data_IF_319505538446
#
_entry.id   IF_319505538446
#
_cell.length_a   1.000
_cell.length_b   1.000
_cell.length_c   1.000
_cell.angle_alpha   90.00
_cell.angle_beta   90.00
_cell.angle_gamma   90.00
#
_symmetry.space_group_name_H-M   'P 1'
#
loop_
_entity.id
_entity.type
_entity.pdbx_description
1 polymer ?
#
# COMPACT_ATOMS: atom_id res chain seq x y z
N UNK A 1 -51.29 14.54 25.50
CA UNK A 1 -50.60 13.90 24.72
C UNK A 1 -49.69 12.97 25.58
N UNK A 2 -49.73 11.63 25.47
CA UNK A 2 -48.70 11.28 26.54
C UNK A 2 -49.00 9.65 25.59
N UNK A 3 -47.68 9.30 25.21
CA UNK A 3 -47.81 8.08 24.22
C UNK A 3 -46.77 7.34 24.61
N UNK A 4 -46.79 6.10 25.71
CA UNK A 4 -46.32 5.19 26.33
C UNK A 4 -46.59 4.29 25.44
N UNK A 5 -46.02 3.49 24.82
CA UNK A 5 -45.92 2.38 23.94
C UNK A 5 -44.48 1.80 23.93
N UNK A 6 -44.02 0.33 24.73
CA UNK A 6 -43.67 -0.80 24.66
C UNK A 6 -44.41 -1.45 23.76
N UNK A 7 -43.91 -2.15 22.85
CA UNK A 7 -44.13 -3.99 22.75
C UNK A 7 -43.11 -4.56 21.17
N UNK A 8 -42.16 -5.14 22.08
CA UNK A 8 -41.87 -6.15 20.72
C UNK A 8 -42.67 -7.47 20.89
N UNK A 9 -42.61 -7.92 19.16
CA UNK A 9 -43.17 -9.57 19.69
C UNK A 9 -42.17 -10.44 18.40
N UNK A 10 -41.73 -11.45 19.18
CA UNK A 10 -40.05 -12.67 18.74
C UNK A 10 -41.47 -12.91 17.47
N UNK A 11 -40.74 -13.90 16.55
CA UNK A 11 -40.66 -15.04 15.86
C UNK A 11 -39.45 -16.03 15.85
N UNK A 12 -39.53 -16.97 16.28
CA UNK A 12 -39.00 -18.25 16.49
C UNK A 12 -38.78 -18.83 14.98
N UNK A 13 -37.30 -20.08 14.69
CA UNK A 13 -37.13 -20.32 13.77
C UNK A 13 -36.28 -21.50 14.64
N UNK A 14 -37.54 -22.36 14.29
CA UNK A 14 -36.75 -24.46 14.75
C UNK A 14 -38.55 -24.47 13.68
N UNK A 15 -38.40 -25.16 12.77
CA UNK A 15 -37.74 -26.69 12.41
C UNK A 15 -38.20 -26.95 11.32
N UNK A 16 -37.53 -27.32 10.01
CA UNK A 16 -37.54 -28.96 9.44
C UNK A 16 -36.48 -29.62 8.82
N UNK A 17 -36.32 -31.24 9.04
CA UNK A 17 -35.64 -32.16 9.19
C UNK A 17 -35.40 -32.59 7.54
N UNK A 18 -34.97 -33.40 7.26
CA UNK A 18 -34.49 -34.12 6.44
C UNK A 18 -34.79 -34.16 4.63
N UNK A 19 -34.39 -34.59 3.80
CA UNK A 19 -33.07 -35.92 3.46
C UNK A 19 -32.76 -35.49 2.12
N UNK A 20 -31.14 -36.18 2.03
CA UNK A 20 -30.91 -36.48 0.43
C UNK A 20 -29.91 -36.04 -0.16
N UNK A 21 -28.77 -35.95 -1.18
CA UNK A 21 -28.12 -37.17 -0.68
C UNK A 21 -26.06 -36.47 -0.51
N UNK A 22 -25.50 -37.66 -0.50
CA UNK A 22 -23.91 -37.49 -0.44
C UNK A 22 -23.36 -37.94 -2.39
N UNK A 23 -22.71 -36.99 -2.71
CA UNK A 23 -22.09 -36.82 -3.70
C UNK A 23 -22.46 -35.55 -5.10
N UNK A 24 -21.73 -34.49 -4.65
CA UNK A 24 -21.08 -34.95 -6.38
C UNK A 24 -19.99 -33.19 -6.06
N UNK A 25 -18.86 -33.58 -6.04
CA UNK A 25 -17.67 -32.85 -6.48
C UNK A 25 -17.62 -31.70 -7.44
N UNK A 26 -16.69 -30.65 -7.86
CA UNK A 26 -16.96 -29.68 -8.14
C UNK A 26 -17.78 -28.45 -8.32
N UNK A 27 -17.55 -27.42 -7.44
CA UNK A 27 -17.22 -26.42 -7.99
C UNK A 27 -17.76 -25.05 -7.31
N UNK A 28 -16.56 -24.73 -6.28
CA UNK A 28 -16.07 -23.19 -5.86
C UNK A 28 -15.50 -22.50 -6.60
N UNK A 29 -15.75 -21.98 -7.18
CA UNK A 29 -14.82 -20.93 -7.67
C UNK A 29 -16.24 -19.81 -7.88
N UNK A 30 -16.88 -19.55 -7.06
CA UNK A 30 -17.76 -18.59 -6.55
C UNK A 30 -16.77 -17.24 -6.78
N UNK A 31 -16.85 -16.26 -8.25
CA UNK A 31 -15.73 -14.95 -8.28
C UNK A 31 -16.47 -13.99 -7.62
N UNK A 32 -15.70 -13.84 -6.42
CA UNK A 32 -15.72 -13.06 -5.51
C UNK A 32 -15.19 -11.75 -6.58
N UNK A 33 -15.40 -10.60 -6.28
CA UNK A 33 -15.78 -9.39 -7.27
C UNK A 33 -13.91 -9.12 -7.31
N UNK A 34 -12.96 -9.32 -8.45
CA UNK A 34 -11.78 -8.98 -7.98
C UNK A 34 -11.89 -7.89 -8.47
N UNK A 35 -11.69 -7.20 -7.38
CA UNK A 35 -11.09 -5.62 -7.22
C UNK A 35 -9.74 -5.81 -7.80
N UNK A 36 -9.33 -5.72 -9.07
CA UNK A 36 -8.54 -5.42 -9.87
C UNK A 36 -7.18 -4.49 -9.52
N UNK A 37 -6.80 -4.92 -8.32
CA UNK A 37 -5.30 -4.57 -7.56
C UNK A 37 -4.26 -4.84 -8.59
N UNK A 38 -3.53 -3.73 -8.74
CA UNK A 38 -2.18 -3.23 -9.66
C UNK A 38 -0.96 -3.78 -8.57
N UNK A 39 -0.97 -5.27 -9.11
CA UNK A 39 0.33 -5.55 -8.31
C UNK A 39 1.83 -5.63 -8.16
N UNK A 40 2.59 -5.49 -7.92
CA UNK A 40 3.79 -4.91 -8.17
C UNK A 40 4.63 -5.88 -8.12
N UNK A 41 4.81 -5.36 -10.38
CA UNK A 41 6.33 -6.25 -10.94
C UNK A 41 6.92 -7.25 -9.77
N UNK A 42 7.77 -7.97 -10.30
CA UNK A 42 8.80 -8.65 -10.26
C UNK A 42 9.88 -8.14 -10.22
N UNK A 43 11.10 -8.22 -9.72
CA UNK A 43 12.20 -7.14 -9.27
C UNK A 43 12.43 -6.13 -8.49
N UNK A 44 13.30 -5.62 -8.08
CA UNK A 44 13.57 -4.67 -7.61
C UNK A 44 13.56 -3.14 -7.98
N UNK A 45 13.27 -2.46 -7.33
CA UNK A 45 12.67 -1.07 -7.69
C UNK A 45 14.42 -0.05 -7.91
N UNK A 46 14.93 0.28 -9.10
CA UNK A 46 16.20 0.97 -9.40
C UNK A 46 17.18 0.07 -9.55
N UNK A 47 17.11 -1.48 -9.92
CA UNK A 47 18.01 -2.40 -9.82
C UNK A 47 18.02 -2.22 -11.50
N UNK A 48 18.21 -1.93 -12.05
CA UNK A 48 18.25 -2.58 -14.14
C UNK A 48 19.15 -3.20 -14.52
N UNK A 49 20.40 -3.21 -13.28
CA UNK A 49 21.74 -4.67 -13.66
C UNK A 49 21.05 -6.33 -13.39
N UNK A 50 19.96 -6.32 -12.22
CA UNK A 50 19.76 -7.58 -11.69
C UNK A 50 18.37 -7.71 -11.72
N UNK A 51 17.45 -7.43 -13.22
CA UNK A 51 16.12 -7.94 -13.35
C UNK A 51 15.10 -6.74 -12.38
N UNK A 52 16.05 -5.97 -12.00
CA UNK A 52 14.82 -4.64 -11.78
C UNK A 52 14.54 -3.76 -12.85
N UNK A 53 13.25 -3.04 -12.24
CA UNK A 53 12.23 -2.09 -13.18
C UNK A 53 12.72 -0.66 -12.94
N UNK A 54 12.13 0.56 -13.78
CA UNK A 54 12.66 1.71 -13.65
C UNK A 54 10.71 2.03 -13.13
N UNK A 55 10.63 2.50 -11.57
CA UNK A 55 9.57 3.00 -11.32
C UNK A 55 8.71 3.94 -12.82
N UNK A 56 9.39 4.83 -12.89
CA UNK A 56 8.35 5.43 -13.88
C UNK A 56 7.70 4.56 -15.49
N UNK A 57 8.79 4.11 -15.70
CA UNK A 57 8.42 3.04 -16.94
C UNK A 57 7.41 1.90 -16.58
N UNK A 58 7.31 1.19 -15.26
CA UNK A 58 6.34 0.68 -15.04
C UNK A 58 5.42 1.19 -14.62
N UNK A 59 5.05 2.15 -14.15
CA UNK A 59 3.64 3.11 -13.71
C UNK A 59 3.29 3.66 -15.08
N UNK A 60 3.90 3.87 -16.27
CA UNK A 60 3.11 4.03 -17.12
C UNK A 60 2.69 5.22 -16.45
N UNK A 61 2.97 6.41 -15.83
CA UNK A 61 1.46 7.59 -15.29
C UNK A 61 1.87 8.81 -16.02
N UNK A 62 1.56 9.95 -16.70
CA UNK A 62 1.77 10.93 -17.10
C UNK A 62 2.80 11.23 -16.05
N UNK A 63 3.86 12.20 -16.83
CA UNK A 63 5.05 12.53 -16.02
C UNK A 63 4.66 13.82 -15.10
N UNK A 64 4.08 14.69 -15.65
CA UNK A 64 3.89 15.70 -14.64
C UNK A 64 3.13 14.70 -12.83
N UNK A 65 2.05 13.86 -13.52
CA UNK A 65 1.02 13.34 -12.21
C UNK A 65 2.58 12.23 -11.21
N UNK A 66 3.27 11.59 -11.88
CA UNK A 66 4.79 11.11 -11.38
C UNK A 66 5.07 12.21 -10.94
N UNK A 67 5.41 13.33 -11.02
CA UNK A 67 6.79 14.41 -10.60
C UNK A 67 6.14 14.98 -9.44
N UNK A 68 4.37 15.10 -9.09
CA UNK A 68 3.45 15.39 -8.42
C UNK A 68 3.48 14.31 -7.12
N UNK A 69 3.33 13.56 -7.40
CA UNK A 69 2.93 12.27 -6.58
C UNK A 69 4.88 12.03 -5.80
N UNK A 70 5.42 12.15 -6.45
CA UNK A 70 7.10 11.58 -5.90
C UNK A 70 7.55 12.70 -5.31
N UNK A 71 6.78 14.38 -5.34
CA UNK A 71 7.15 15.70 -4.74
C UNK A 71 6.51 15.39 -3.48
N UNK A 72 5.31 15.17 -3.11
CA UNK A 72 4.60 15.23 -2.62
C UNK A 72 4.95 13.77 -1.34
N UNK A 73 5.09 13.04 -2.05
CA UNK A 73 5.80 11.34 -0.72
C UNK A 73 7.28 12.08 -0.26
N UNK A 74 7.89 12.83 -1.21
CA UNK A 74 9.23 13.33 -0.59
C UNK A 74 9.15 13.94 0.38
N UNK A 75 7.83 15.04 0.72
CA UNK A 75 8.11 16.43 1.38
C UNK A 75 7.32 15.47 3.02
N UNK A 76 6.00 14.85 2.34
CA UNK A 76 6.05 13.93 3.53
C UNK A 76 6.87 12.90 4.11
N UNK A 77 7.92 12.13 3.56
CA UNK A 77 8.64 11.50 4.07
C UNK A 77 10.06 12.16 5.23
N UNK A 78 10.39 14.11 4.42
CA UNK A 78 10.70 14.79 5.22
C UNK A 78 10.56 14.93 6.70
N UNK A 79 9.48 15.02 6.65
CA UNK A 79 8.51 15.48 8.02
C UNK A 79 8.21 14.44 8.62
N UNK A 80 8.23 12.86 8.47
CA UNK A 80 7.69 11.79 9.62
C UNK A 80 8.93 10.69 9.06
N UNK A 81 9.68 10.72 8.43
CA UNK A 81 11.35 9.54 8.11
C UNK A 81 12.30 10.10 8.33
N UNK A 82 12.79 9.40 8.70
CA UNK A 82 14.31 9.69 9.11
C UNK A 82 15.62 9.50 7.60
N UNK A 83 15.43 10.87 6.88
CA UNK A 83 16.01 10.92 5.83
C UNK A 83 17.86 10.15 6.08
N UNK A 84 18.51 9.77 6.97
CA UNK A 84 19.59 9.27 7.25
C UNK A 84 19.62 7.71 7.41
N UNK A 85 18.10 7.53 7.40
CA UNK A 85 18.37 5.98 7.42
C UNK A 85 17.77 5.15 6.43
N UNK A 86 18.36 4.07 6.21
CA UNK A 86 17.65 2.93 5.01
C UNK A 86 16.37 2.65 5.03
N UNK A 87 15.16 2.99 4.58
CA UNK A 87 13.84 1.88 4.34
C UNK A 87 13.67 0.87 5.07
N UNK A 88 14.91 0.13 5.29
CA UNK A 88 14.69 -1.22 6.36
C UNK A 88 14.65 -0.92 7.44
N UNK A 89 15.25 0.25 8.04
CA UNK A 89 15.31 0.90 9.28
C UNK A 89 14.20 1.92 9.78
N UNK A 90 13.38 2.02 8.63
CA UNK A 90 12.24 3.03 9.31
C UNK A 90 11.16 2.30 10.21
N UNK A 91 10.74 3.16 10.72
CA UNK A 91 9.63 2.93 12.09
C UNK A 91 8.34 2.51 10.54
N UNK A 92 8.03 1.30 11.08
CA UNK A 92 6.95 0.52 10.19
C UNK A 92 5.39 1.65 9.33
N UNK A 93 5.14 2.17 10.47
CA UNK A 93 4.07 2.79 11.19
C UNK A 93 3.62 3.77 10.44
N UNK A 94 5.08 4.98 10.60
CA UNK A 94 5.58 5.89 9.93
C UNK A 94 5.28 5.72 8.01
N UNK A 95 5.99 4.82 7.63
CA UNK A 95 5.73 4.28 6.48
C UNK A 95 4.43 4.18 5.97
N UNK A 96 3.66 3.16 6.43
CA UNK A 96 2.18 3.03 6.10
C UNK A 96 1.60 4.79 6.54
N UNK A 97 2.02 5.26 7.46
CA UNK A 97 0.86 6.61 7.34
C UNK A 97 1.57 7.28 6.43
N UNK A 98 2.45 7.35 5.62
CA UNK A 98 3.09 8.37 4.44
C UNK A 98 2.16 7.48 3.15
N UNK A 99 1.88 6.10 3.37
CA UNK A 99 1.48 5.78 2.01
C UNK A 99 -0.27 5.85 2.01
N UNK A 100 -0.77 6.36 3.31
CA UNK A 100 -2.14 6.26 3.73
C UNK A 100 -2.06 8.11 3.32
N UNK A 101 -1.43 8.98 3.45
CA UNK A 101 -1.47 10.26 3.53
C UNK A 101 -1.50 10.51 2.17
N UNK A 102 -0.62 9.49 0.99
CA UNK A 102 -0.48 9.23 0.01
C UNK A 102 -1.81 8.95 -0.92
N UNK A 103 -2.33 8.35 -0.49
CA UNK A 103 -3.53 7.91 -1.39
C UNK A 103 -5.06 8.60 -0.49
N UNK A 104 -4.69 9.16 0.49
CA UNK A 104 -5.96 9.96 0.33
C UNK A 104 -6.03 11.47 0.02
N UNK A 105 -4.84 12.15 -1.01
CA UNK A 105 -4.16 12.77 -1.64
C UNK A 105 -4.61 12.40 -3.07
N UNK A 106 -4.54 11.43 -3.70
CA UNK A 106 -4.22 10.57 -5.02
C UNK A 106 -5.00 8.84 -4.95
N UNK A 107 -6.27 9.43 -4.92
CA UNK A 107 -6.92 8.54 -4.33
C UNK A 107 -6.50 6.85 -5.74
N UNK A 108 -5.90 7.47 -6.58
CA UNK A 108 -5.76 6.17 -7.41
C UNK A 108 -4.49 5.19 -7.11
N UNK A 109 -3.93 6.15 -6.04
CA UNK A 109 -3.11 4.70 -5.46
C UNK A 109 -3.60 3.90 -4.94
N UNK A 110 -4.99 3.86 -4.32
CA UNK A 110 -6.06 2.85 -3.85
C UNK A 110 -6.04 1.88 -4.70
N UNK A 111 -5.57 1.90 -5.91
CA UNK A 111 -5.83 1.00 -7.16
C UNK A 111 -4.24 -0.17 -7.02
N UNK A 112 -3.46 0.34 -6.27
CA UNK A 112 -2.32 -0.41 -6.36
C UNK A 112 -2.20 -1.66 -4.89
N UNK A 113 -1.49 -2.70 -4.79
CA UNK A 113 -1.99 -3.67 -3.74
C UNK A 113 -0.69 -3.01 -2.77
N UNK A 114 -0.64 -2.97 -1.65
CA UNK A 114 0.18 -2.49 -0.25
C UNK A 114 0.42 -1.10 -0.67
N UNK A 115 0.01 -0.16 -1.52
CA UNK A 115 0.91 0.94 -2.02
C UNK A 115 2.21 1.13 -2.47
N UNK A 116 2.22 -0.31 -3.46
CA UNK A 116 3.59 -0.28 -3.88
C UNK A 116 4.50 0.70 -4.13
N UNK A 117 3.56 1.76 -5.41
CA UNK A 117 4.61 3.13 -5.86
C UNK A 117 4.88 3.95 -4.87
N UNK A 118 4.39 4.09 -3.87
CA UNK A 118 4.58 4.83 -2.72
C UNK A 118 5.81 4.24 -1.79
N UNK A 119 5.59 3.32 -1.57
CA UNK A 119 7.30 2.43 -0.83
C UNK A 119 7.87 2.30 -2.07
N UNK A 120 7.69 2.13 -3.04
CA UNK A 120 9.38 1.86 -3.98
C UNK A 120 9.45 3.32 -4.06
N UNK A 121 8.70 4.69 -3.98
CA UNK A 121 9.41 5.29 -4.45
C UNK A 121 10.22 6.27 -2.61
N UNK A 122 9.72 5.83 -1.99
CA UNK A 122 10.39 5.70 -0.83
C UNK A 122 11.72 4.88 -0.15
N UNK A 123 11.87 3.76 -1.18
CA UNK A 123 13.13 2.81 -1.24
C UNK A 123 13.87 3.44 -2.04
N UNK A 124 13.68 3.99 -3.36
CA UNK A 124 14.40 5.32 -3.81
C UNK A 124 15.17 6.39 -3.51
N UNK A 125 14.55 6.67 -2.74
CA UNK A 125 14.93 8.56 -1.92
C UNK A 125 15.68 8.09 -1.07
N UNK A 126 15.49 7.07 -0.08
CA UNK A 126 16.42 6.79 1.61
C UNK A 126 17.35 6.27 0.69
N UNK A 127 17.37 5.08 -0.14
CA UNK A 127 18.84 5.07 -1.07
C UNK A 127 19.45 5.73 -1.16
N UNK A 128 19.26 7.37 -1.64
CA UNK A 128 19.93 8.41 -1.92
C UNK A 128 20.52 8.84 -0.89
N UNK A 129 19.33 9.12 -0.03
CA UNK A 129 19.80 10.08 1.32
C UNK A 129 20.47 9.59 2.04
N UNK A 130 20.75 8.00 2.31
CA UNK A 130 21.70 7.87 3.23
C UNK A 130 22.85 7.40 2.91
N UNK A 131 22.84 7.39 1.38
CA UNK A 131 24.47 7.28 0.78
C UNK A 131 24.79 8.76 0.88
N UNK A 132 24.14 9.63 0.57
CA UNK A 132 24.74 11.14 0.86
C UNK A 132 24.99 11.54 2.08
N UNK A 133 24.44 11.05 3.06
CA UNK A 133 24.82 11.12 4.63
C UNK A 133 26.21 10.62 4.93
N UNK A 134 25.87 9.30 4.76
CA UNK A 134 27.25 8.37 4.66
C UNK A 134 28.38 9.60 4.17
N UNK A 135 28.48 9.90 2.96
CA UNK A 135 29.71 10.32 2.49
C UNK A 135 30.00 11.73 3.21
N UNK A 136 29.57 12.66 3.51
CA UNK A 136 29.29 13.70 4.61
C UNK A 136 30.16 13.78 5.50
N UNK A 137 29.66 12.61 5.94
CA UNK A 137 30.70 12.06 7.67
C UNK A 137 31.73 11.41 7.24
N UNK A 138 32.14 10.86 6.14
CA UNK A 138 33.11 10.23 6.04
C UNK A 138 34.26 11.46 5.36
N UNK A 139 33.78 12.52 4.86
CA UNK A 139 34.69 14.09 4.29
C UNK A 139 34.53 14.34 5.75
N UNK A 140 34.23 14.52 6.63
CA UNK A 140 34.08 15.21 7.95
C UNK A 140 35.29 14.70 8.80
N UNK A 141 35.30 13.67 9.24
CA UNK A 141 36.11 12.59 9.61
C UNK A 141 37.72 12.25 9.07
N UNK A 142 37.75 13.47 8.01
CA UNK A 142 39.18 13.09 7.09
C UNK A 142 39.86 14.55 6.83
N UNK A 143 38.84 15.87 7.28
CA UNK A 143 39.54 16.94 7.40
C UNK A 143 39.73 17.37 9.08
#
# INVERSE_FOLDING_TARGET
MEFTSEVAPRVVFETLRRTWPLESKHAKDEARPTVIVILKPPGQVGELSKNGYALKAELKWDIKIYREVQKFVRDTAKSRLSMQLSYAKQIPTEIDTVCELSAQKYNFLYNYKDCWPTRDMLIMMLKNSSRGARQSQQRSARG
#
